data_IF_275403603093
#
_entry.id   IF_275403603093
#
_cell.length_a   1.000
_cell.length_b   1.000
_cell.length_c   1.000
_cell.angle_alpha   90.00
_cell.angle_beta   90.00
_cell.angle_gamma   90.00
#
_symmetry.space_group_name_H-M   'P 1'
#
loop_
_entity.id
_entity.type
_entity.pdbx_description
1 polymer ?
#
# COMPACT_ATOMS: atom_id res chain seq x y z
N UNK A 1 -24.30 -20.57 5.52
CA UNK A 1 -23.90 -21.80 5.43
C UNK A 1 -23.74 -23.19 4.51
N UNK A 2 -22.65 -22.43 3.65
CA UNK A 2 -22.07 -23.26 2.18
C UNK A 2 -20.50 -24.25 2.45
N UNK A 3 -19.94 -23.47 3.58
CA UNK A 3 -18.14 -24.19 3.89
C UNK A 3 -18.40 -24.99 4.51
N UNK A 4 -19.44 -26.27 4.93
CA UNK A 4 -19.48 -27.02 5.95
C UNK A 4 -20.09 -28.12 5.10
N UNK A 5 -20.63 -27.95 4.15
CA UNK A 5 -21.15 -28.89 3.00
C UNK A 5 -20.22 -29.47 1.87
N UNK A 6 -19.87 -27.99 1.42
CA UNK A 6 -18.83 -28.64 0.05
C UNK A 6 -17.75 -27.83 0.28
N UNK A 7 -16.40 -28.26 0.24
CA UNK A 7 -14.71 -27.59 1.23
C UNK A 7 -14.74 -27.22 -0.60
N UNK A 8 -14.77 -27.51 -1.51
CA UNK A 8 -13.82 -27.57 -2.99
C UNK A 8 -15.12 -26.11 -3.63
N UNK A 9 -16.22 -25.89 -3.42
CA UNK A 9 -16.53 -24.75 -3.66
C UNK A 9 -16.63 -23.75 -2.40
N UNK A 10 -16.20 -23.66 -1.30
CA UNK A 10 -15.73 -22.74 -0.49
C UNK A 10 -14.55 -22.27 -1.33
N UNK A 11 -13.55 -23.59 -1.15
CA UNK A 11 -12.13 -22.85 -1.60
C UNK A 11 -12.20 -22.06 -3.06
N UNK A 12 -12.92 -22.74 -3.93
CA UNK A 12 -13.30 -21.83 -5.50
C UNK A 12 -13.54 -20.34 -4.82
N UNK A 13 -14.34 -20.46 -3.99
CA UNK A 13 -14.82 -18.96 -3.75
C UNK A 13 -14.15 -18.35 -3.00
N UNK A 14 -13.65 -18.62 -2.61
CA UNK A 14 -12.39 -18.03 -1.47
C UNK A 14 -10.91 -17.58 -2.42
N UNK A 15 -10.54 -18.48 -3.22
CA UNK A 15 -9.87 -18.30 -4.51
C UNK A 15 -9.95 -17.16 -5.07
N UNK A 16 -11.24 -17.10 -5.76
CA UNK A 16 -12.01 -16.35 -6.80
C UNK A 16 -11.97 -14.54 -6.00
N UNK A 17 -12.13 -14.87 -4.87
CA UNK A 17 -12.15 -13.27 -4.05
C UNK A 17 -10.38 -12.78 -3.70
N UNK A 18 -9.74 -13.64 -3.08
CA UNK A 18 -8.31 -13.32 -3.14
C UNK A 18 -7.72 -13.12 -4.73
N UNK A 19 -8.14 -13.78 -5.74
CA UNK A 19 -7.58 -13.14 -7.41
C UNK A 19 -8.13 -12.06 -7.65
N UNK A 20 -9.56 -11.53 -7.17
CA UNK A 20 -9.79 -9.97 -6.93
C UNK A 20 -9.00 -8.83 -6.49
N UNK A 21 -8.84 -9.22 -4.64
CA UNK A 21 -7.59 -8.76 -4.33
C UNK A 21 -6.82 -8.29 -4.77
N UNK A 22 -6.19 -9.32 -4.58
CA UNK A 22 -5.06 -9.51 -5.65
C UNK A 22 -4.88 -8.66 -6.70
N UNK A 23 -5.55 -8.40 -7.66
CA UNK A 23 -5.49 -7.66 -8.67
C UNK A 23 -5.88 -6.07 -8.03
N UNK A 24 -6.46 -5.84 -7.76
CA UNK A 24 -6.99 -4.61 -6.91
C UNK A 24 -5.74 -3.82 -6.51
N UNK A 25 -5.12 -4.41 -5.59
CA UNK A 25 -3.44 -3.83 -4.97
C UNK A 25 -2.87 -3.27 -6.04
N UNK A 26 -2.81 -3.53 -7.16
CA UNK A 26 -2.07 -3.27 -8.68
C UNK A 26 -3.32 -1.90 -9.21
N UNK A 27 -4.08 -2.65 -9.37
CA UNK A 27 -5.21 -1.04 -9.84
C UNK A 27 -5.06 -0.22 -8.60
N UNK A 28 -5.51 -0.26 -8.01
CA UNK A 28 -5.47 1.10 -6.56
C UNK A 28 -3.90 1.43 -5.98
N UNK A 29 -2.81 0.81 -6.52
CA UNK A 29 -1.48 1.13 -6.28
C UNK A 29 -1.09 2.85 -6.38
N UNK A 30 -1.70 3.56 -7.46
CA UNK A 30 -1.25 4.66 -7.83
C UNK A 30 -2.06 5.68 -6.80
N UNK A 31 -3.04 5.39 -6.07
CA UNK A 31 -3.70 6.26 -5.36
C UNK A 31 -3.68 5.51 -3.91
N UNK A 32 -3.68 4.84 -3.59
CA UNK A 32 -3.25 4.03 -1.81
C UNK A 32 -1.95 3.20 -1.90
N UNK A 33 -0.56 3.21 -2.52
CA UNK A 33 0.50 3.14 -2.34
C UNK A 33 0.91 1.94 -0.92
N UNK A 34 0.53 2.46 -0.38
CA UNK A 34 0.87 1.84 1.55
C UNK A 34 -0.26 0.40 1.05
N UNK A 35 -1.11 0.88 1.14
CA UNK A 35 -2.22 -0.46 1.53
C UNK A 35 -2.23 -1.38 0.58
N UNK A 36 -1.72 -0.76 -0.72
CA UNK A 36 -1.51 -2.19 -1.85
C UNK A 36 -0.49 -2.87 -1.42
N UNK A 37 0.66 -1.94 -1.09
CA UNK A 37 2.14 -3.06 -0.51
C UNK A 37 1.90 -3.60 0.40
N UNK A 38 0.87 -3.00 1.45
CA UNK A 38 -0.17 -4.50 3.12
C UNK A 38 -0.45 -5.82 1.82
N UNK A 39 -1.23 -4.93 1.21
CA UNK A 39 -2.23 -6.05 0.60
C UNK A 39 -1.02 -7.28 -0.12
N UNK A 40 -0.07 -6.67 -0.81
CA UNK A 40 0.75 -7.44 -1.71
C UNK A 40 1.60 -8.43 -0.67
N UNK A 41 2.18 -7.82 0.80
CA UNK A 41 2.58 -8.54 1.65
C UNK A 41 1.84 -10.17 2.45
N UNK A 42 0.70 -9.19 2.60
CA UNK A 42 -0.31 -10.56 3.39
C UNK A 42 -0.86 -11.31 2.14
N UNK A 43 -0.55 -11.12 1.16
CA UNK A 43 -0.66 -12.10 0.15
C UNK A 43 0.43 -12.95 0.11
N UNK A 44 1.83 -12.84 0.65
CA UNK A 44 2.31 -13.69 0.61
C UNK A 44 3.58 -13.00 -0.70
N UNK A 45 3.57 -12.00 -1.41
CA UNK A 45 4.81 -11.61 -2.17
C UNK A 45 5.63 -10.90 -1.25
N UNK A 46 6.82 -11.22 -2.00
CA UNK A 46 8.17 -10.19 -1.58
C UNK A 46 8.46 -8.95 -2.37
N UNK A 47 9.48 -8.10 -1.64
CA UNK A 47 9.29 -6.99 -2.74
C UNK A 47 8.36 -5.80 -2.52
N UNK A 48 8.86 -4.79 -3.20
CA UNK A 48 8.13 -3.49 -2.98
C UNK A 48 7.70 -3.14 -4.92
N UNK A 49 6.56 -2.74 -3.94
CA UNK A 49 5.33 -2.56 -5.90
C UNK A 49 5.85 -0.94 -6.08
N UNK A 50 6.96 -0.02 -5.44
CA UNK A 50 7.11 0.89 -5.98
C UNK A 50 8.55 1.22 -5.69
N UNK A 51 9.48 1.82 -6.17
CA UNK A 51 11.05 2.21 -5.49
C UNK A 51 10.68 3.36 -4.42
N UNK A 52 12.07 3.51 -4.40
CA UNK A 52 12.75 4.55 -3.44
C UNK A 52 12.41 6.10 -3.51
N UNK A 53 12.11 6.89 -3.15
CA UNK A 53 12.38 8.53 -3.50
C UNK A 53 13.38 8.80 -2.19
N UNK A 54 14.18 10.03 -2.92
CA UNK A 54 15.52 10.07 -2.17
C UNK A 54 15.38 11.90 -2.15
N UNK A 55 15.42 12.37 -1.76
CA UNK A 55 16.26 13.71 -1.79
C UNK A 55 17.67 13.93 -1.98
N UNK A 56 18.20 14.16 -3.41
CA UNK A 56 19.82 14.02 -3.54
C UNK A 56 19.93 15.54 -3.58
N UNK A 57 21.07 16.58 -2.91
CA UNK A 57 21.85 17.50 -3.39
C UNK A 57 22.58 17.52 -4.97
N UNK A 58 22.70 18.33 -5.33
CA UNK A 58 22.99 18.80 -7.02
C UNK A 58 23.49 19.99 -6.98
N UNK A 59 25.13 20.11 -6.95
CA UNK A 59 26.38 21.00 -7.63
C UNK A 59 25.93 21.53 -8.57
N UNK A 60 25.28 22.22 -9.41
CA UNK A 60 25.32 23.16 -10.72
C UNK A 60 26.51 24.16 -10.99
N UNK A 61 26.51 24.33 -11.97
CA UNK A 61 27.78 25.35 -12.39
C UNK A 61 26.80 26.90 -11.69
N UNK A 62 25.78 27.05 -11.62
CA UNK A 62 24.95 28.06 -11.23
C UNK A 62 23.94 27.88 -9.94
N UNK A 63 24.44 27.13 -9.13
CA UNK A 63 23.67 26.52 -8.00
C UNK A 63 23.64 25.68 -7.22
N UNK A 64 23.32 25.46 -6.05
CA UNK A 64 22.92 24.33 -5.24
C UNK A 64 21.88 24.13 -5.05
N UNK A 65 21.12 23.12 -5.35
CA UNK A 65 19.73 22.76 -4.87
C UNK A 65 19.98 21.26 -4.71
N UNK A 66 18.60 20.92 -3.79
CA UNK A 66 18.09 19.90 -3.39
C UNK A 66 16.66 19.31 -4.92
N UNK A 67 16.98 17.91 -5.20
CA UNK A 67 16.07 17.52 -5.78
C UNK A 67 15.46 16.15 -5.76
N UNK A 68 14.26 15.85 -5.66
CA UNK A 68 13.59 14.42 -5.44
C UNK A 68 13.83 13.53 -6.63
N UNK A 69 14.74 12.83 -6.41
CA UNK A 69 15.01 11.14 -7.38
C UNK A 69 14.21 10.46 -7.02
N UNK A 70 13.84 9.52 -7.69
CA UNK A 70 13.30 7.95 -7.84
C UNK A 70 14.56 7.04 -7.98
N UNK A 71 14.16 6.19 -7.01
CA UNK A 71 15.18 4.78 -7.36
C UNK A 71 14.34 3.64 -7.36
N UNK A 72 14.27 3.18 -9.11
CA UNK A 72 13.78 1.53 -9.06
C UNK A 72 14.15 0.70 -8.44
N UNK A 73 15.89 0.83 -8.48
CA UNK A 73 16.27 -0.44 -7.98
C UNK A 73 15.79 -1.88 -7.03
N UNK A 74 14.90 -1.45 -6.34
CA UNK A 74 14.37 -2.14 -5.20
C UNK A 74 12.74 -2.47 -5.64
N UNK A 75 12.37 -2.07 -7.03
CA UNK A 75 11.06 -2.07 -7.04
C UNK A 75 10.79 -3.46 -7.77
N UNK A 76 9.97 -4.32 -7.62
CA UNK A 76 9.54 -5.47 -8.57
C UNK A 76 8.36 -5.15 -9.22
N UNK A 77 7.48 -4.40 -8.28
CA UNK A 77 5.76 -4.13 -9.10
C UNK A 77 5.84 -3.92 -10.51
N UNK A 78 4.94 -4.35 -11.54
CA UNK A 78 4.61 -3.67 -12.54
C UNK A 78 3.08 -3.86 -12.93
N UNK A 79 2.50 -3.13 -13.53
CA UNK A 79 0.99 -2.42 -13.92
C UNK A 79 1.10 -4.20 -14.81
N UNK A 80 0.74 -4.91 -14.74
CA UNK A 80 -0.04 -6.44 -15.37
C UNK A 80 -0.71 -7.11 -14.27
N UNK A 81 -1.75 -8.23 -14.88
CA UNK A 81 -2.39 -8.98 -14.43
C UNK A 81 -1.44 -10.06 -13.11
N UNK A 82 -1.85 -9.42 -12.06
CA UNK A 82 -1.16 -10.57 -11.02
C UNK A 82 -1.48 -12.10 -11.18
N UNK A 83 -0.18 -12.87 -10.80
CA UNK A 83 -0.24 -14.97 -10.95
C UNK A 83 -0.21 -14.79 -9.47
N UNK A 84 -1.66 -15.06 -8.53
CA UNK A 84 -1.76 -15.95 -7.20
C UNK A 84 -1.34 -16.71 -7.49
N UNK A 85 -0.35 -17.94 -7.34
CA UNK A 85 -0.46 -19.62 -7.09
C UNK A 85 -1.24 -20.26 -6.50
N UNK A 86 -1.81 -21.15 -6.64
CA UNK A 86 -2.50 -22.23 -5.50
C UNK A 86 -1.91 -22.84 -4.73
N UNK A 87 -1.82 -22.77 -3.46
CA UNK A 87 -0.95 -23.15 -2.50
C UNK A 87 0.01 -22.38 -1.48
N UNK A 88 0.15 -20.95 -2.72
CA UNK A 88 0.71 -19.74 -1.80
C UNK A 88 0.53 -19.60 -0.27
N UNK A 89 1.62 -19.90 -0.02
CA UNK A 89 1.56 -19.34 1.87
C UNK A 89 1.64 -17.89 1.77
N UNK A 90 0.50 -17.45 2.31
CA UNK A 90 -0.03 -16.07 3.27
C UNK A 90 0.72 -15.57 4.48
N UNK A 91 0.46 -14.53 4.47
CA UNK A 91 1.73 -13.83 5.65
C UNK A 91 -0.33 -13.85 6.60
N UNK A 92 0.37 -13.46 7.83
CA UNK A 92 -1.40 -12.61 8.83
C UNK A 92 -1.70 -11.92 8.19
N UNK A 93 -3.15 -12.13 8.22
CA UNK A 93 -3.61 -10.66 7.53
C UNK A 93 -4.27 -9.77 8.66
N UNK A 94 -3.62 -8.31 8.07
CA UNK A 94 -4.07 -7.61 9.65
C UNK A 94 -4.96 -6.87 8.77
N UNK A 95 -5.93 -5.51 9.70
CA UNK A 95 -6.92 -4.74 9.71
C UNK A 95 -5.97 -3.43 8.26
N UNK A 96 -6.21 -3.30 7.04
CA UNK A 96 -5.64 -2.51 6.35
C UNK A 96 -6.06 -0.56 6.90
N UNK A 97 -6.98 -1.18 7.16
CA UNK A 97 -7.81 0.59 7.45
C UNK A 97 -8.25 0.95 8.91
N UNK A 98 -8.29 1.80 9.65
CA UNK A 98 -8.91 2.29 10.77
C UNK A 98 -9.81 3.19 10.37
N UNK A 99 -11.58 2.57 10.88
CA UNK A 99 -12.33 3.50 11.40
C UNK A 99 -12.09 5.13 11.66
N UNK A 100 -12.84 6.21 11.33
CA UNK A 100 -12.24 7.09 11.48
C UNK A 100 -13.45 7.61 12.52
N UNK A 101 -13.65 7.74 13.74
CA UNK A 101 -14.38 8.28 14.71
C UNK A 101 -15.27 9.67 14.48
N UNK A 102 -16.34 10.07 14.63
CA UNK A 102 -16.87 11.41 14.31
C UNK A 102 -16.17 12.19 14.82
N UNK A 103 -15.36 12.59 16.35
CA UNK A 103 -15.15 13.35 17.43
C UNK A 103 -13.46 13.75 16.71
N UNK A 104 -12.66 12.42 15.89
CA UNK A 104 -11.82 13.03 15.48
C UNK A 104 -11.96 14.04 13.78
N UNK A 105 -12.82 13.84 13.40
CA UNK A 105 -13.48 14.43 12.16
C UNK A 105 -13.73 15.86 12.68
N UNK A 106 -14.20 16.18 14.10
CA UNK A 106 -14.40 17.28 14.78
C UNK A 106 -12.85 18.58 15.03
N UNK A 107 -12.12 16.89 15.20
CA UNK A 107 -11.00 17.83 15.74
C UNK A 107 -10.12 18.08 14.62
N UNK A 108 -9.89 17.40 13.60
CA UNK A 108 -9.58 17.99 12.58
C UNK A 108 -9.96 19.27 11.80
N UNK A 109 -11.58 19.49 11.95
CA UNK A 109 -11.70 20.08 10.97
C UNK A 109 -11.56 21.79 11.94
N UNK A 110 -11.22 21.45 13.53
CA UNK A 110 -11.22 22.85 13.98
C UNK A 110 -9.44 23.23 14.07
N UNK A 111 -8.61 22.16 13.64
CA UNK A 111 -7.40 22.57 13.37
C UNK A 111 -6.94 23.06 12.29
N UNK A 112 -8.24 23.41 11.04
CA UNK A 112 -8.25 23.62 9.74
C UNK A 112 -8.15 25.12 9.64
N UNK A 113 -7.30 25.93 9.58
CA UNK A 113 -7.02 27.38 9.12
C UNK A 113 -6.41 27.96 10.44
N UNK A 114 -6.23 27.12 11.28
CA UNK A 114 -5.01 27.67 12.60
C UNK A 114 -3.80 27.76 12.08
N UNK A 115 -2.77 28.13 12.91
CA UNK A 115 -1.96 28.55 12.32
C UNK A 115 -0.94 27.35 12.86
N UNK A 116 -0.53 26.66 11.95
CA UNK A 116 0.26 25.55 11.93
C UNK A 116 2.15 25.65 12.78
N UNK A 117 1.95 25.26 13.87
CA UNK A 117 3.39 24.87 15.03
C UNK A 117 4.07 23.63 13.89
N UNK A 118 4.81 23.86 13.59
CA UNK A 118 5.61 23.06 12.42
C UNK A 118 6.57 22.45 13.84
N UNK A 119 6.01 20.81 14.19
CA UNK A 119 6.86 19.92 14.83
C UNK A 119 7.96 19.56 13.99
N UNK A 120 9.09 19.37 15.11
CA UNK A 120 10.58 18.50 14.52
C UNK A 120 9.82 17.29 13.92
N UNK A 121 10.64 16.81 12.92
CA UNK A 121 10.34 15.69 12.12
C UNK A 121 10.97 14.62 13.00
N UNK A 122 10.90 13.63 13.84
CA UNK A 122 11.68 12.62 14.59
C UNK A 122 11.66 11.98 13.55
N UNK A 123 12.90 11.18 12.80
CA UNK A 123 13.04 10.51 12.13
C UNK A 123 13.56 9.32 12.58
#
# INVERSE_FOLDING_TARGET
KVYKDDKNDAGRSIYTALRAIDNLKIILAPWLPFSSQQVHEILGYDGQLFGDLEIKSFDESTRSHNALMYDPSRQTGTWSKSDLKQGQKMREPQPLYTKLEPEVVDEEKARLGQPYEEKPIEL
#
